data_IF_085036838177
#
_entry.id   IF_085036838177
#
_cell.length_a   1.000
_cell.length_b   1.000
_cell.length_c   1.000
_cell.angle_alpha   90.00
_cell.angle_beta   90.00
_cell.angle_gamma   90.00
#
_symmetry.space_group_name_H-M   'P 1'
#
loop_
_entity.id
_entity.type
_entity.pdbx_description
1 polymer ?
#
# COMPACT_ATOMS: atom_id res chain seq x y z
N UNK A 1 -0.20 18.45 2.67
CA UNK A 1 0.57 17.31 3.37
C UNK A 1 0.27 15.88 2.89
N UNK A 2 1.66 14.97 3.00
CA UNK A 2 1.89 14.06 2.41
C UNK A 2 2.40 12.90 3.31
N UNK A 3 1.20 11.63 3.74
CA UNK A 3 1.65 11.08 4.94
C UNK A 3 1.43 9.95 4.36
N UNK A 4 3.28 9.31 4.58
CA UNK A 4 3.60 7.87 4.18
C UNK A 4 2.63 6.97 4.99
N UNK A 5 2.53 5.21 4.79
CA UNK A 5 2.07 4.73 5.88
C UNK A 5 2.70 3.17 5.31
N UNK A 6 2.92 2.22 5.94
CA UNK A 6 3.86 0.66 5.78
C UNK A 6 3.30 -0.17 6.87
N UNK A 7 3.19 -1.08 6.82
CA UNK A 7 2.82 -2.77 7.75
C UNK A 7 3.96 -3.23 7.28
N UNK A 8 4.80 -3.66 8.56
CA UNK A 8 5.78 -4.47 8.23
C UNK A 8 5.32 -6.08 8.90
N UNK A 9 6.10 -6.97 8.95
CA UNK A 9 6.20 -8.26 9.45
C UNK A 9 7.43 -8.73 9.88
N UNK A 10 7.47 -10.15 11.39
CA UNK A 10 8.27 -10.80 11.70
C UNK A 10 8.85 -11.17 10.33
N UNK A 11 10.57 -11.21 10.47
CA UNK A 11 11.42 -12.01 9.50
C UNK A 11 11.90 -10.84 8.36
N UNK A 12 11.00 -9.77 8.27
CA UNK A 12 11.14 -8.80 7.09
C UNK A 12 12.02 -7.55 8.11
N UNK A 13 12.63 -7.70 9.25
CA UNK A 13 12.83 -6.40 9.98
C UNK A 13 14.03 -5.91 9.15
N UNK A 14 15.25 -6.24 8.84
CA UNK A 14 16.37 -6.09 7.95
C UNK A 14 15.81 -5.19 6.84
N UNK A 15 15.25 -6.30 5.98
CA UNK A 15 14.57 -5.27 4.38
C UNK A 15 14.08 -4.49 4.79
N UNK A 16 13.05 -4.37 5.70
CA UNK A 16 11.74 -2.85 6.01
C UNK A 16 12.59 -1.84 6.58
N UNK A 17 14.09 -1.67 7.29
CA UNK A 17 14.86 -0.73 7.58
C UNK A 17 16.05 -0.40 6.55
N UNK A 18 16.31 -1.38 5.26
CA UNK A 18 16.32 -0.90 3.82
C UNK A 18 15.29 -0.53 3.41
N UNK A 19 14.21 -0.33 3.40
CA UNK A 19 13.29 0.26 2.61
C UNK A 19 13.41 1.80 3.49
N UNK A 20 13.58 1.85 4.56
CA UNK A 20 13.33 3.58 5.17
C UNK A 20 14.89 4.11 4.63
N UNK A 21 15.85 3.67 4.69
CA UNK A 21 16.97 4.22 3.78
C UNK A 21 16.91 4.20 2.71
N UNK A 22 15.73 3.95 1.38
CA UNK A 22 15.90 4.15 0.61
C UNK A 22 14.65 4.77 0.51
N UNK A 23 14.05 5.13 0.85
CA UNK A 23 12.88 6.45 1.76
C UNK A 23 13.43 7.57 1.15
N UNK A 24 14.78 7.87 2.42
CA UNK A 24 15.85 9.50 2.43
C UNK A 24 16.04 9.15 0.92
N UNK A 25 16.44 8.36 0.02
CA UNK A 25 17.04 8.85 -1.12
C UNK A 25 16.08 9.37 -2.17
N UNK A 26 14.76 9.48 -1.72
CA UNK A 26 13.47 10.12 -2.53
C UNK A 26 14.13 11.69 -3.01
N UNK A 27 13.64 11.68 -3.93
CA UNK A 27 13.95 13.23 -4.46
C UNK A 27 12.59 14.23 -3.65
N UNK A 28 11.53 13.94 -3.44
CA UNK A 28 10.63 14.21 -2.36
C UNK A 28 10.18 13.31 -1.35
N UNK A 29 10.47 14.13 -0.03
CA UNK A 29 10.14 13.12 1.35
C UNK A 29 8.51 13.16 1.52
N UNK A 30 8.12 12.40 2.05
CA UNK A 30 6.77 12.86 2.75
C UNK A 30 6.77 13.38 4.28
N UNK A 31 5.67 14.09 4.22
CA UNK A 31 5.95 14.77 5.47
C UNK A 31 5.56 14.10 7.05
N UNK A 32 5.34 12.93 6.64
CA UNK A 32 4.88 11.89 8.17
C UNK A 32 4.96 10.65 7.56
N UNK A 33 5.32 9.67 8.20
CA UNK A 33 5.38 8.60 8.57
C UNK A 33 4.87 7.20 9.47
N UNK A 34 3.86 6.73 9.20
CA UNK A 34 3.48 5.49 9.76
C UNK A 34 3.47 4.43 9.56
N UNK A 35 4.18 3.76 10.60
CA UNK A 35 4.71 2.25 10.41
C UNK A 35 3.66 1.50 11.82
N UNK A 36 3.36 0.44 10.93
CA UNK A 36 2.19 -0.49 11.55
C UNK A 36 2.76 -1.61 12.35
N UNK A 37 2.18 -2.35 13.10
CA UNK A 37 3.11 -3.25 13.88
C UNK A 37 1.92 -4.13 14.68
N UNK A 38 1.55 -5.58 14.29
CA UNK A 38 0.49 -6.03 15.03
C UNK A 38 1.01 -7.17 15.81
N UNK A 39 0.62 -7.46 17.42
CA UNK A 39 1.36 -7.82 18.20
C UNK A 39 1.61 -9.37 18.05
N UNK A 40 0.69 -10.18 17.08
CA UNK A 40 1.02 -11.53 16.61
C UNK A 40 0.05 -11.92 15.40
N UNK A 41 1.11 -12.67 14.69
CA UNK A 41 0.25 -12.66 12.95
C UNK A 41 0.23 -14.29 12.64
N UNK A 42 -1.09 -14.44 12.31
CA UNK A 42 -1.38 -15.60 12.52
C UNK A 42 -0.91 -16.75 11.90
N UNK A 43 -0.85 -16.02 10.42
CA UNK A 43 -0.77 -16.61 8.83
C UNK A 43 1.09 -16.73 9.08
N UNK A 44 1.56 -16.34 10.32
CA UNK A 44 2.94 -16.69 10.21
C UNK A 44 3.45 -17.31 11.19
N UNK A 45 2.20 -17.67 12.40
CA UNK A 45 2.45 -17.99 13.43
C UNK A 45 3.66 -17.56 14.54
N UNK A 46 3.94 -16.16 14.37
CA UNK A 46 4.92 -15.43 15.34
C UNK A 46 4.87 -14.20 15.42
N UNK A 47 5.34 -13.40 16.30
CA UNK A 47 5.64 -11.82 16.91
C UNK A 47 7.06 -11.77 16.61
N UNK A 48 6.72 -10.19 16.97
CA UNK A 48 7.75 -9.02 16.67
C UNK A 48 8.65 -9.41 18.04
N UNK A 49 9.89 -10.15 17.86
CA UNK A 49 10.79 -10.22 19.09
C UNK A 49 10.56 -9.26 19.45
N UNK A 50 11.52 -8.53 20.58
CA UNK A 50 11.71 -7.21 21.70
C UNK A 50 13.26 -6.87 20.89
N UNK A 51 13.81 -7.60 20.58
CA UNK A 51 15.18 -6.97 19.82
C UNK A 51 14.19 -6.27 18.32
N UNK A 52 14.18 -6.94 17.59
CA UNK A 52 13.48 -6.44 16.40
C UNK A 52 12.68 -5.22 16.58
N UNK A 53 11.47 -4.97 17.54
CA UNK A 53 11.01 -3.59 17.96
C UNK A 53 12.11 -2.78 17.90
N UNK A 54 13.03 -2.98 18.86
CA UNK A 54 13.85 -2.14 19.44
C UNK A 54 15.14 -1.39 18.45
N UNK A 55 14.95 -3.04 17.24
CA UNK A 55 15.90 -1.91 15.87
C UNK A 55 15.16 -0.94 15.41
N UNK A 56 13.80 -1.17 14.84
CA UNK A 56 12.95 -0.28 14.88
C UNK A 56 13.00 1.05 15.24
N UNK A 57 12.61 0.92 16.71
CA UNK A 57 12.52 1.96 16.88
C UNK A 57 13.46 3.06 17.14
N UNK A 58 14.96 2.43 17.17
CA UNK A 58 16.16 3.11 17.31
C UNK A 58 15.98 3.75 16.02
N UNK A 59 16.08 3.34 14.65
CA UNK A 59 15.99 3.29 13.33
C UNK A 59 15.32 4.78 13.11
N UNK A 60 13.53 5.12 13.93
CA UNK A 60 12.53 5.67 13.68
C UNK A 60 13.34 6.81 14.46
N UNK A 61 14.04 6.54 15.85
CA UNK A 61 14.43 7.45 16.36
C UNK A 61 14.97 8.84 15.78
N UNK A 62 15.95 8.32 14.82
CA UNK A 62 16.73 9.43 14.66
C UNK A 62 16.22 9.56 12.83
N UNK A 63 15.35 9.32 12.18
CA UNK A 63 14.60 9.16 11.35
C UNK A 63 14.42 10.78 10.83
N UNK A 64 14.79 11.59 9.88
CA UNK A 64 14.19 12.87 9.47
C UNK A 64 12.58 13.27 9.54
N UNK A 65 11.72 12.12 9.09
CA UNK A 65 10.72 12.59 9.38
C UNK A 65 10.02 12.37 10.45
N UNK A 66 9.36 12.94 10.83
CA UNK A 66 7.83 12.64 11.69
C UNK A 66 7.48 11.54 11.77
N UNK A 67 7.16 10.94 12.56
CA UNK A 67 6.71 9.13 12.43
C UNK A 67 5.93 8.75 13.56
N UNK A 68 5.47 7.31 13.52
CA UNK A 68 4.98 7.11 14.55
C UNK A 68 4.88 5.28 14.57
N UNK A 69 5.04 4.48 15.17
CA UNK A 69 4.51 3.64 15.22
C UNK A 69 3.31 3.22 16.13
N UNK A 70 2.57 2.32 15.28
CA UNK A 70 1.26 2.46 15.53
C UNK A 70 1.29 0.04 16.02
N UNK A 71 0.44 -0.12 17.03
CA UNK A 71 0.46 -0.91 17.20
C UNK A 71 -0.53 -1.98 17.37
N UNK A 72 -1.08 -2.68 16.81
CA UNK A 72 -2.55 -3.19 16.65
C UNK A 72 -2.59 -4.49 17.47
N UNK A 73 -3.61 -4.87 17.83
CA UNK A 73 -3.63 -6.33 18.53
C UNK A 73 -4.01 -7.50 17.52
N UNK A 74 -4.64 -7.20 16.94
CA UNK A 74 -4.96 -8.28 15.47
C UNK A 74 -3.49 -8.05 14.14
N UNK A 75 -3.55 -8.78 13.97
CA UNK A 75 -3.14 -8.63 11.94
C UNK A 75 -4.44 -9.17 11.76
N UNK A 76 -5.33 -8.04 11.18
CA UNK A 76 -5.93 -8.00 9.80
C UNK A 76 -5.65 -7.59 8.36
N UNK A 77 -4.12 -7.90 8.11
CA UNK A 77 -4.01 -8.17 6.70
C UNK A 77 -3.56 -7.01 6.52
N UNK A 78 -2.81 -6.72 5.30
CA UNK A 78 -1.78 -5.12 5.11
C UNK A 78 -2.80 -3.77 4.58
N UNK A 79 -4.15 -4.36 4.50
CA UNK A 79 -5.46 -3.66 4.47
C UNK A 79 -4.88 -1.80 5.68
N UNK A 80 -3.87 -2.56 6.82
CA UNK A 80 -3.58 -1.58 7.75
C UNK A 80 -2.45 -0.16 7.32
N UNK A 81 -2.29 -0.93 6.14
CA UNK A 81 -1.55 0.48 5.24
C UNK A 81 -1.96 1.91 5.06
N UNK A 82 -3.39 1.57 5.03
CA UNK A 82 -4.60 2.63 4.33
C UNK A 82 -5.48 3.05 5.69
N UNK A 83 -5.51 1.94 6.60
CA UNK A 83 -6.53 2.08 7.55
C UNK A 83 -5.80 3.03 9.09
N UNK A 84 -4.36 2.72 9.34
CA UNK A 84 -3.85 3.60 9.99
C UNK A 84 -3.48 4.53 9.95
N UNK A 85 -3.02 5.42 9.10
CA UNK A 85 -2.81 7.27 8.55
C UNK A 85 -4.49 7.66 8.62
N UNK A 86 -5.69 6.95 8.32
CA UNK A 86 -7.46 7.35 8.29
C UNK A 86 -7.70 7.36 9.57
N UNK A 87 -7.40 6.55 10.54
CA UNK A 87 -7.71 6.59 12.07
C UNK A 87 -6.62 7.47 13.12
N UNK A 88 -5.68 7.73 12.68
CA UNK A 88 -4.50 7.91 13.49
C UNK A 88 -4.12 10.03 13.15
N UNK A 89 -4.56 9.80 12.09
CA UNK A 89 -3.94 11.38 11.80
C UNK A 89 -5.57 12.28 11.64
N UNK A 90 -5.42 13.50 11.76
CA UNK A 90 -6.31 14.48 11.82
C UNK A 90 -6.06 14.92 9.92
N UNK A 91 -6.65 14.52 9.18
CA UNK A 91 -6.60 14.62 7.33
C UNK A 91 -7.17 15.74 7.18
N UNK A 92 -7.35 16.27 6.19
CA UNK A 92 -7.86 17.46 5.51
C UNK A 92 -8.12 16.65 4.25
N UNK A 93 -9.17 17.54 3.64
CA UNK A 93 -9.01 16.91 1.73
C UNK A 93 -8.57 17.14 0.99
N UNK A 94 -7.03 17.83 1.48
CA UNK A 94 -5.99 18.40 0.53
C UNK A 94 -4.90 17.49 0.59
N UNK A 95 -4.61 16.58 1.82
CA UNK A 95 -3.96 15.59 2.11
C UNK A 95 -3.87 14.68 1.15
N UNK A 96 -2.95 14.34 0.84
CA UNK A 96 -2.14 12.57 0.26
C UNK A 96 -2.02 11.40 1.21
N UNK A 97 -2.33 10.26 0.93
CA UNK A 97 -1.81 8.90 1.31
C UNK A 97 -0.83 8.35 0.57
N UNK A 98 0.06 8.32 0.79
CA UNK A 98 1.47 7.25 0.09
C UNK A 98 1.27 5.94 0.72
N UNK A 99 0.60 5.02 -0.19
CA UNK A 99 1.03 3.36 0.84
C UNK A 99 2.17 3.06 0.38
N UNK A 100 3.12 1.93 0.83
CA UNK A 100 4.23 0.76 -0.17
C UNK A 100 4.37 -0.45 0.54
N UNK A 101 4.99 -1.47 0.40
CA UNK A 101 5.42 -2.71 0.96
C UNK A 101 6.82 -2.36 1.59
N UNK A 102 7.04 -2.91 2.79
CA UNK A 102 8.36 -3.35 3.65
C UNK A 102 9.26 -4.33 3.14
N UNK A 103 8.91 -4.37 1.59
CA UNK A 103 9.76 -5.76 1.14
C UNK A 103 10.47 -4.69 -0.07
N UNK A 104 9.70 -3.64 -0.57
CA UNK A 104 9.94 -3.35 -1.75
C UNK A 104 9.98 -2.35 -2.02
N UNK A 105 11.56 -1.51 -2.51
CA UNK A 105 11.64 0.23 -2.41
C UNK A 105 11.13 0.74 -3.32
N UNK A 106 10.92 2.26 -3.15
CA UNK A 106 10.33 2.96 -4.05
C UNK A 106 11.66 3.92 -4.74
N UNK A 107 11.18 4.01 -6.40
CA UNK A 107 11.79 4.70 -6.68
C UNK A 107 12.25 6.01 -6.48
N UNK A 108 13.45 6.45 -6.41
CA UNK A 108 13.97 8.24 -5.92
C UNK A 108 12.81 9.03 -6.15
N UNK A 109 12.49 9.16 -7.66
CA UNK A 109 11.51 10.08 -8.08
C UNK A 109 10.24 9.39 -8.00
N UNK A 110 9.97 8.42 -7.31
CA UNK A 110 8.24 7.75 -7.27
C UNK A 110 7.65 8.59 -6.96
N UNK A 111 7.65 9.29 -5.58
CA UNK A 111 6.68 10.06 -4.80
C UNK A 111 6.90 11.23 -5.60
N UNK A 112 7.67 12.00 -6.43
CA UNK A 112 7.59 13.47 -7.30
C UNK A 112 6.72 13.12 -8.61
N UNK A 113 6.83 12.07 -9.15
CA UNK A 113 6.02 11.48 -10.32
C UNK A 113 4.56 11.08 -10.15
N UNK A 114 4.46 10.68 -8.96
CA UNK A 114 2.73 10.73 -8.02
C UNK A 114 2.14 12.18 -7.91
N UNK A 115 3.12 13.03 -7.47
CA UNK A 115 2.52 14.49 -7.10
C UNK A 115 2.69 14.80 -8.24
N UNK A 116 3.59 15.37 -9.47
CA UNK A 116 3.48 15.75 -10.24
C UNK A 116 2.15 15.35 -11.02
N UNK A 117 2.04 14.01 -11.44
CA UNK A 117 0.35 13.57 -11.96
C UNK A 117 -1.08 14.07 -11.35
N UNK A 118 -0.64 13.99 -10.37
CA UNK A 118 -1.83 14.92 -8.98
C UNK A 118 -1.86 16.09 -9.62
N UNK A 119 -0.89 16.93 -10.10
CA UNK A 119 -0.96 18.46 -9.95
C UNK A 119 -1.28 18.46 -11.21
N UNK A 120 -0.69 17.92 -12.31
CA UNK A 120 -1.28 17.97 -13.84
C UNK A 120 -2.46 17.22 -14.58
N UNK A 121 -2.97 16.27 -13.27
CA UNK A 121 -3.97 15.70 -13.95
C UNK A 121 -5.17 15.39 -13.08
N UNK A 122 -5.19 16.44 -11.80
CA UNK A 122 -6.22 16.48 -10.78
C UNK A 122 -6.24 15.34 -9.81
N UNK A 123 -7.45 15.73 -8.48
CA UNK A 123 -7.17 15.29 -7.64
C UNK A 123 -8.78 14.13 -7.77
N UNK A 124 -9.00 13.83 -9.03
CA UNK A 124 -10.25 13.09 -9.10
C UNK A 124 -10.48 11.45 -9.11
N UNK A 125 -8.37 11.20 -9.32
CA UNK A 125 -7.82 9.53 -9.78
C UNK A 125 -6.54 9.22 -7.99
N UNK A 126 -7.01 8.00 -8.32
CA UNK A 126 -5.56 7.30 -7.21
C UNK A 126 -4.81 6.85 -8.26
N UNK A 127 -3.23 7.23 -8.12
CA UNK A 127 -1.87 7.01 -8.64
C UNK A 127 -1.37 5.81 -8.22
N UNK A 128 -0.72 5.27 -9.00
CA UNK A 128 0.16 4.43 -8.64
C UNK A 128 1.36 4.41 -9.74
N UNK A 129 2.07 3.59 -9.07
CA UNK A 129 3.94 3.35 -10.20
C UNK A 129 3.69 1.79 -11.35
N UNK A 130 2.87 1.12 -10.76
CA UNK A 130 2.49 -0.05 -11.18
C UNK A 130 0.90 -0.36 -11.21
N UNK A 131 0.59 -1.23 -12.12
CA UNK A 131 -1.22 -1.95 -12.12
C UNK A 131 -1.32 -3.00 -12.99
N UNK A 132 -2.24 -3.24 -13.17
CA UNK A 132 -3.14 -4.05 -13.95
C UNK A 132 -4.40 -3.47 -14.69
N UNK A 133 -4.35 -3.57 -16.29
CA UNK A 133 -5.32 -3.59 -16.99
C UNK A 133 -5.83 -4.47 -18.09
N UNK A 134 -6.76 -5.44 -17.76
CA UNK A 134 -7.55 -6.44 -18.80
C UNK A 134 -6.65 -7.31 -18.62
N UNK A 135 -6.20 -7.48 -17.25
CA UNK A 135 -5.60 -8.58 -17.30
C UNK A 135 -3.22 -8.87 -17.30
N UNK A 136 -3.20 -7.70 -17.90
CA UNK A 136 -1.71 -7.45 -18.36
C UNK A 136 -1.42 -6.07 -17.25
N UNK A 137 0.35 -6.90 -16.58
CA UNK A 137 0.68 -5.75 -15.80
C UNK A 137 1.42 -4.24 -17.07
N UNK A 138 0.68 -3.21 -15.86
CA UNK A 138 1.44 -2.00 -16.47
C UNK A 138 2.54 -1.52 -15.67
N UNK A 139 3.56 -1.22 -16.03
CA UNK A 139 4.62 -0.38 -15.09
C UNK A 139 4.83 0.97 -15.89
N UNK A 140 5.11 1.91 -14.45
CA UNK A 140 5.05 3.16 -15.06
C UNK A 140 6.37 3.30 -16.01
N UNK A 141 7.35 2.10 -16.33
CA UNK A 141 8.80 2.73 -16.67
C UNK A 141 8.39 2.70 -18.14
N UNK A 142 7.14 1.93 -18.65
CA UNK A 142 6.89 1.62 -20.15
C UNK A 142 5.94 2.39 -20.56
N UNK A 143 5.43 3.20 -19.74
CA UNK A 143 4.44 3.97 -20.09
C UNK A 143 5.19 4.43 -21.73
N UNK A 144 4.20 4.68 -22.80
CA UNK A 144 4.80 5.40 -23.95
C UNK A 144 3.64 6.31 -24.23
N UNK A 145 4.08 7.60 -24.77
CA UNK A 145 3.45 8.63 -24.95
C UNK A 145 2.14 9.41 -23.96
N UNK A 146 2.24 9.36 -22.88
CA UNK A 146 1.39 10.04 -21.86
C UNK A 146 1.70 10.50 -20.46
N UNK A 147 1.50 11.07 -19.38
CA UNK A 147 1.60 11.34 -18.20
C UNK A 147 1.20 9.78 -17.60
N UNK A 148 0.21 9.35 -17.74
CA UNK A 148 -0.68 8.27 -17.11
C UNK A 148 -1.16 7.12 -18.37
N UNK A 149 -1.23 5.97 -17.51
CA UNK A 149 -2.07 4.91 -18.24
C UNK A 149 -3.46 4.80 -17.12
N UNK A 150 -4.72 4.40 -17.67
CA UNK A 150 -5.60 3.80 -16.59
C UNK A 150 -5.87 2.21 -16.34
N UNK A 151 -5.75 1.84 -15.47
CA UNK A 151 -6.12 0.78 -14.84
C UNK A 151 -7.03 0.18 -14.06
N UNK A 152 -7.14 -1.05 -14.22
CA UNK A 152 -7.86 -1.94 -13.45
C UNK A 152 -7.82 -2.31 -11.58
N UNK A 153 -6.58 -1.90 -11.03
CA UNK A 153 -5.76 -2.34 -10.05
C UNK A 153 -4.37 -2.00 -10.18
N UNK A 154 -3.93 -1.05 -8.61
CA UNK A 154 -3.20 -0.96 -8.69
C UNK A 154 -2.36 -1.56 -7.44
N UNK A 155 -1.39 -1.65 -7.64
CA UNK A 155 -0.09 -2.65 -7.37
C UNK A 155 0.73 -1.76 -6.11
N UNK A 156 0.29 -1.78 -4.86
CA UNK A 156 1.37 -1.14 -3.68
C UNK A 156 2.66 -1.11 -3.30
N UNK A 157 2.99 -2.63 -4.02
CA UNK A 157 4.62 -2.68 -4.09
C UNK A 157 5.86 -1.30 -4.27
N UNK A 158 4.57 -0.70 -5.27
CA UNK A 158 5.55 0.43 -6.00
C UNK A 158 5.49 1.65 -5.59
N UNK A 159 4.67 1.56 -4.47
CA UNK A 159 3.76 2.87 -4.11
C UNK A 159 2.21 3.46 -4.74
N UNK A 160 1.27 3.81 -3.91
CA UNK A 160 0.27 4.51 -4.77
C UNK A 160 -0.29 5.62 -3.09
N UNK A 161 -0.32 6.76 -4.01
CA UNK A 161 -0.92 8.65 -3.49
C UNK A 161 -2.30 8.13 -3.54
N UNK A 162 -2.84 8.09 -2.79
CA UNK A 162 -4.75 8.33 -2.62
C UNK A 162 -4.62 9.63 -2.02
N UNK A 163 -5.32 10.14 -3.17
CA UNK A 163 -5.81 11.68 -2.01
C UNK A 163 -6.79 11.69 -1.32
N UNK A 164 -6.81 12.54 0.11
CA UNK A 164 -7.76 12.07 0.48
C UNK A 164 -9.52 12.42 0.33
N UNK A 165 -9.35 13.64 -0.65
CA UNK A 165 -10.78 13.81 -0.33
C UNK A 165 -11.63 12.81 -1.22
N UNK A 166 -11.36 11.95 -1.70
CA UNK A 166 -11.84 10.69 -2.74
C UNK A 166 -11.93 9.47 -1.90
N UNK A 167 -11.72 9.29 -0.41
CA UNK A 167 -11.97 8.66 0.53
C UNK A 167 -13.24 8.74 1.79
N UNK A 168 -13.94 8.44 1.56
CA UNK A 168 -14.97 8.48 2.75
C UNK A 168 -14.36 7.01 3.57
N UNK A 169 -13.87 7.82 4.81
CA UNK A 169 -13.58 6.84 5.37
C UNK A 169 -13.94 5.99 6.10
N UNK A 170 -15.38 6.00 6.49
CA UNK A 170 -16.54 5.17 7.52
C UNK A 170 -16.71 4.15 5.91
N UNK A 171 -17.53 4.89 4.86
CA UNK A 171 -17.39 3.80 3.92
C UNK A 171 -16.38 2.61 3.30
N UNK A 172 -15.07 3.31 3.70
CA UNK A 172 -13.75 2.55 3.22
C UNK A 172 -13.91 1.57 4.79
N UNK A 173 -13.72 1.83 5.60
CA UNK A 173 -13.69 1.31 6.90
C UNK A 173 -14.54 -0.04 6.68
N UNK A 174 -16.26 0.19 6.25
CA UNK A 174 -16.86 -0.85 6.30
C UNK A 174 -16.47 -1.70 5.09
N UNK A 175 -16.25 -1.53 4.13
CA UNK A 175 -15.54 -2.19 2.78
C UNK A 175 -14.23 -3.12 3.27
N UNK A 176 -13.77 -2.70 4.09
CA UNK A 176 -12.60 -3.62 4.90
C UNK A 176 -13.05 -4.56 5.67
N UNK A 177 -13.80 -3.91 6.54
CA UNK A 177 -14.68 -4.85 7.66
C UNK A 177 -15.14 -6.15 6.87
N UNK A 178 -15.88 -6.17 5.76
CA UNK A 178 -16.83 -6.94 5.29
C UNK A 178 -15.63 -7.91 4.33
N UNK A 179 -14.71 -7.48 3.57
CA UNK A 179 -13.79 -8.66 3.53
C UNK A 179 -12.56 -9.13 4.56
N UNK A 180 -12.29 -8.72 5.48
CA UNK A 180 -12.14 -9.47 6.61
C UNK A 180 -12.80 -10.07 7.16
N UNK A 181 -14.53 -9.79 7.31
CA UNK A 181 -15.20 -10.29 8.00
C UNK A 181 -15.36 -12.04 7.06
N UNK A 182 -15.22 -11.62 5.51
CA UNK A 182 -15.17 -12.70 4.81
C UNK A 182 -13.97 -13.83 4.88
N UNK A 183 -12.88 -13.59 4.95
CA UNK A 183 -11.42 -14.01 5.14
C UNK A 183 -11.40 -14.96 6.84
N UNK A 184 -11.82 -14.35 7.52
CA UNK A 184 -12.34 -15.11 8.59
C UNK A 184 -13.08 -16.28 8.70
N UNK A 185 -13.82 -16.31 7.92
CA UNK A 185 -15.27 -17.42 7.72
C UNK A 185 -14.19 -18.25 6.86
N UNK A 186 -13.28 -18.09 6.31
CA UNK A 186 -12.32 -19.28 5.73
C UNK A 186 -11.07 -19.32 6.61
N UNK A 187 -10.87 -18.81 8.11
CA UNK A 187 -9.82 -19.08 9.12
C UNK A 187 -8.55 -18.65 7.92
N UNK A 188 -9.01 -17.30 7.42
CA UNK A 188 -7.78 -16.62 6.46
C UNK A 188 -7.46 -15.31 7.33
N UNK A 189 -6.50 -14.60 6.47
CA UNK A 189 -6.01 -13.03 6.79
C UNK A 189 -6.38 -12.82 5.65
N UNK A 190 -6.84 -11.34 5.02
CA UNK A 190 -7.21 -10.60 3.84
C UNK A 190 -5.59 -10.14 4.00
N UNK A 191 -5.19 -11.29 2.56
CA UNK A 191 -3.82 -10.26 2.20
C UNK A 191 -3.89 -9.69 0.81
N UNK A 192 -4.62 -9.33 0.26
CA UNK A 192 -4.66 -8.75 -1.19
C UNK A 192 -5.87 -7.33 -1.20
N UNK A 193 -4.88 -6.44 -0.47
CA UNK A 193 -5.25 -5.33 -0.02
C UNK A 193 -5.54 -4.37 -1.93
N UNK A 194 -4.79 -4.53 -2.02
CA UNK A 194 -4.31 -4.20 -3.81
C UNK A 194 -5.65 -4.00 -3.91
N UNK A 195 -6.07 -5.52 -4.28
CA UNK A 195 -8.01 -5.74 -5.27
C UNK A 195 -9.08 -5.27 -4.22
N UNK A 196 -8.73 -5.57 -2.31
CA UNK A 196 -9.33 -4.64 -2.01
C UNK A 196 -9.71 -3.21 -2.08
N UNK A 197 -8.73 -2.20 -1.97
CA UNK A 197 -8.61 -1.08 -2.70
C UNK A 197 -9.41 -0.41 -3.75
N UNK A 198 -8.59 -1.47 -4.82
CA UNK A 198 -9.37 -1.44 -6.00
C UNK A 198 -10.00 -1.68 -6.64
N UNK A 199 -11.12 -2.57 -5.84
CA UNK A 199 -12.82 -2.86 -5.65
C UNK A 199 -13.18 -2.03 -5.64
N UNK A 200 -12.63 -0.82 -4.08
CA UNK A 200 -13.47 0.11 -3.30
C UNK A 200 -13.46 1.31 -4.48
N UNK A 201 -12.34 1.60 -5.08
CA UNK A 201 -12.26 2.73 -6.37
C UNK A 201 -13.31 2.03 -7.02
N UNK A 202 -13.36 1.10 -7.81
CA UNK A 202 -13.89 0.62 -8.65
C UNK A 202 -15.55 0.68 -8.62
N UNK A 203 -15.94 0.69 -7.17
CA UNK A 203 -17.23 0.79 -7.20
C UNK A 203 -18.00 1.95 -6.57
N UNK A 204 -16.68 2.54 -6.07
CA UNK A 204 -17.09 4.18 -5.95
C UNK A 204 -16.71 5.13 -7.14
N UNK A 205 -16.78 4.74 -8.57
CA UNK A 205 -16.44 5.04 -9.82
C UNK A 205 -15.18 5.91 -9.74
N UNK A 206 -13.91 6.07 -9.08
CA UNK A 206 -12.65 7.01 -8.80
C UNK A 206 -11.58 6.30 -9.68
N UNK A 207 -11.33 6.72 -10.61
CA UNK A 207 -10.40 6.38 -11.85
C UNK A 207 -9.03 6.13 -10.99
N UNK A 208 -8.64 4.87 -11.11
CA UNK A 208 -7.21 4.14 -10.65
C UNK A 208 -5.98 4.20 -12.14
N UNK A 209 -5.13 5.34 -11.94
CA UNK A 209 -4.09 5.16 -12.84
C UNK A 209 -2.57 4.97 -12.73
N UNK A 210 -1.51 4.43 -13.29
CA UNK A 210 -0.44 4.46 -13.62
C UNK A 210 0.40 5.45 -13.91
N UNK A 211 1.16 6.21 -13.24
CA UNK A 211 2.14 7.04 -13.72
C UNK A 211 3.45 6.57 -14.60
N UNK A 212 3.65 7.69 -15.37
CA UNK A 212 5.38 7.52 -15.96
C UNK A 212 6.49 7.40 -15.08
N UNK A 213 7.10 7.07 -14.81
CA UNK A 213 8.40 7.27 -14.10
C UNK A 213 9.33 7.66 -15.18
N UNK A 214 10.28 8.61 -14.91
CA UNK A 214 11.11 9.28 -15.29
C UNK A 214 12.30 8.00 -15.86
N UNK A 215 12.82 8.44 -17.27
CA UNK A 215 14.00 7.62 -17.56
C UNK A 215 14.94 7.26 -16.72
N UNK A 216 15.51 8.16 -16.12
CA UNK A 216 16.82 8.41 -15.55
C UNK A 216 16.73 7.22 -14.50
N UNK A 217 15.29 6.91 -13.86
CA UNK A 217 15.24 5.66 -12.84
C UNK A 217 14.94 4.54 -13.45
N UNK A 218 14.49 4.20 -14.69
CA UNK A 218 15.00 3.23 -15.26
C UNK A 218 16.27 2.03 -15.36
N UNK A 219 16.73 3.03 -15.32
CA UNK A 219 18.23 1.95 -15.35
C UNK A 219 19.16 1.32 -14.85
N UNK A 220 18.82 2.18 -12.64
CA UNK A 220 20.20 1.92 -12.12
C UNK A 220 19.20 1.07 -11.00
N UNK A 221 17.97 0.82 -10.84
CA UNK A 221 17.33 0.60 -9.86
C UNK A 221 16.27 -0.39 -9.83
N UNK A 222 16.59 -1.29 -9.57
CA UNK A 222 15.34 -2.41 -9.15
C UNK A 222 15.18 -2.65 -7.85
N UNK A 223 14.47 -2.43 -7.04
CA UNK A 223 14.62 -2.57 -5.88
C UNK A 223 14.62 -4.00 -5.63
N UNK A 224 15.54 -4.82 -4.49
CA UNK A 224 15.33 -5.96 -4.38
C UNK A 224 14.10 -6.67 -3.99
N UNK A 225 13.13 -7.28 -4.67
CA UNK A 225 12.26 -7.97 -3.82
C UNK A 225 12.46 -8.96 -3.38
N UNK A 226 12.23 -9.40 -1.97
CA UNK A 226 12.98 -10.38 -1.30
C UNK A 226 11.77 -11.64 -1.91
N UNK A 227 12.17 -13.06 -1.18
CA UNK A 227 11.46 -14.11 -1.99
C UNK A 227 10.58 -14.19 -1.10
N UNK A 228 9.94 -13.33 0.06
CA UNK A 228 9.07 -14.05 0.91
C UNK A 228 7.33 -13.29 0.53
N UNK A 229 7.26 -12.73 -0.52
CA UNK A 229 6.05 -12.03 -0.88
C UNK A 229 5.00 -13.09 -1.01
N UNK A 230 3.54 -12.73 -1.25
CA UNK A 230 2.25 -13.06 -0.81
C UNK A 230 2.05 -14.32 -1.98
N UNK A 231 2.67 -14.67 -3.14
CA UNK A 231 3.21 -15.06 -4.53
C UNK A 231 3.37 -16.34 -3.50
N UNK A 232 4.01 -16.97 -2.36
CA UNK A 232 4.50 -17.98 -2.02
C UNK A 232 3.62 -18.35 -0.96
N UNK A 233 2.65 -18.06 -1.18
CA UNK A 233 1.56 -18.85 -0.27
C UNK A 233 0.49 -19.90 -0.66
N UNK A 234 1.06 -20.91 -0.31
CA UNK A 234 -0.03 -22.31 -0.52
C UNK A 234 -1.80 -21.95 -1.26
N UNK A 235 -2.08 -20.88 -0.10
CA UNK A 235 -3.07 -20.75 -0.63
C UNK A 235 -3.79 -19.55 -1.39
N UNK A 236 -3.25 -18.84 -2.51
CA UNK A 236 -3.18 -17.46 -3.16
C UNK A 236 -4.53 -17.68 -3.46
N UNK A 237 -4.93 -19.08 -4.46
CA UNK A 237 -6.17 -18.88 -5.11
C UNK A 237 -7.23 -18.97 -4.56
N UNK A 238 -7.08 -19.93 -3.42
CA UNK A 238 -8.31 -19.75 -2.47
C UNK A 238 -8.48 -18.43 -1.80
N UNK A 239 -7.67 -17.75 -1.33
CA UNK A 239 -7.45 -16.57 -0.99
C UNK A 239 -8.35 -15.43 -1.94
N UNK A 240 -8.10 -15.67 -3.32
CA UNK A 240 -8.65 -14.63 -4.59
C UNK A 240 -10.36 -15.16 -4.47
N UNK A 241 -10.75 -16.73 -4.23
CA UNK A 241 -12.10 -17.06 -4.11
C UNK A 241 -12.90 -16.64 -3.48
N UNK A 242 -12.15 -16.21 -1.75
CA UNK A 242 -13.02 -15.57 -1.17
C UNK A 242 -13.21 -14.20 -1.64
N UNK A 243 -12.73 -13.41 -2.25
CA UNK A 243 -12.77 -12.12 -2.66
C UNK A 243 -14.07 -12.14 -3.61
N UNK A 244 -13.91 -13.25 -4.63
CA UNK A 244 -15.18 -13.11 -5.13
C UNK A 244 -16.26 -13.52 -4.63
N UNK A 245 -16.40 -14.40 -3.68
CA UNK A 245 -17.35 -14.69 -2.83
C UNK A 245 -18.26 -13.86 -1.97
N UNK A 246 -16.81 -12.48 -1.49
CA UNK A 246 -17.51 -11.59 -0.55
C UNK A 246 -18.30 -10.79 -1.54
N UNK A 247 -17.83 -9.91 -2.63
CA UNK A 247 -18.88 -9.42 -3.48
C UNK A 247 -20.03 -10.01 -3.85
N UNK A 248 -19.98 -11.29 -4.31
CA UNK A 248 -21.69 -12.21 -4.31
C UNK A 248 -22.45 -12.42 -3.27
N UNK A 249 -21.99 -12.10 -2.42
CA UNK A 249 -22.43 -12.57 -1.00
C UNK A 249 -23.13 -11.24 -0.72
N UNK A 250 -22.78 -10.02 -1.14
CA UNK A 250 -23.43 -8.26 -0.55
C UNK A 250 -23.39 -7.76 -2.12
N UNK A 251 -23.68 -9.20 -3.26
CA UNK A 251 -24.39 -7.99 -4.48
C UNK A 251 -23.77 -7.44 -5.21
N UNK A 252 -22.55 -7.39 -4.76
CA UNK A 252 -21.93 -6.24 -5.49
C UNK A 252 -20.96 -6.78 -6.71
N UNK A 253 -21.37 -5.18 -7.90
CA UNK A 253 -21.21 -5.58 -9.21
C UNK A 253 -19.88 -4.61 -9.35
N UNK A 254 -19.12 -5.18 -10.24
CA UNK A 254 -17.58 -4.17 -9.91
C UNK A 254 -17.16 -3.90 -11.72
#
# INVERSE_FOLDING_TARGET
>A
MIISSVVTVPDRTNDFLNILDDLLKSTILPDYLYVTICKYYPRLNKSFSESEILKIQEKLQNYPIPNRIIFYDQDIGPCLKLLTPLNNHKLSPQDNILIFDDDNGLFPTALECLLNSLNNCGRDSVYGIMGIASGNYVHGEYIQGGDYYPVDLLGGYRGVLYPVNLLNVEDLSKWIDMFIEGYQKHNMVAMHDDHIFSYYLKYNKIPSRVVNVYPKDKLNYWPKSNSNGIFQYERVQESLDVLDEVLKENNIQL
#
